data_IF_730983510549
#
_entry.id   IF_730983510549
#
_cell.length_a   1.000
_cell.length_b   1.000
_cell.length_c   1.000
_cell.angle_alpha   90.00
_cell.angle_beta   90.00
_cell.angle_gamma   90.00
#
_symmetry.space_group_name_H-M   'P 1'
#
loop_
_entity.id
_entity.type
_entity.pdbx_description
1 polymer ?
#
# COMPACT_ATOMS: atom_id res chain seq x y z
N UNK A 1 -15.44 -9.01 5.39
CA UNK A 1 -14.35 -8.74 4.77
C UNK A 1 -13.23 -8.70 4.07
N UNK A 2 -13.53 -7.83 3.12
CA UNK A 2 -13.10 -7.49 2.06
C UNK A 2 -11.34 -7.95 2.29
N UNK A 3 -10.41 -8.65 1.95
CA UNK A 3 -8.88 -9.17 2.93
C UNK A 3 -8.03 -8.42 1.99
N UNK A 4 -7.99 -7.63 0.88
CA UNK A 4 -7.38 -7.06 0.11
C UNK A 4 -7.88 -5.85 0.34
N UNK A 5 -9.12 -5.33 1.00
CA UNK A 5 -8.80 -4.05 1.10
C UNK A 5 -8.10 -3.68 2.52
N UNK A 6 -8.48 -4.10 3.48
CA UNK A 6 -7.46 -4.70 5.22
C UNK A 6 -6.11 -4.16 4.76
N UNK A 7 -5.27 -4.87 3.63
CA UNK A 7 -4.22 -5.24 3.35
C UNK A 7 -3.66 -4.15 2.51
N UNK A 8 -4.47 -3.11 1.73
CA UNK A 8 -4.01 -1.64 1.60
C UNK A 8 -4.40 -0.85 2.29
N UNK A 9 -5.04 -0.84 3.48
CA UNK A 9 -5.32 0.21 4.16
C UNK A 9 -4.17 -0.25 4.87
N UNK A 10 -3.44 -1.32 5.62
CA UNK A 10 -2.30 -1.60 6.79
C UNK A 10 -1.44 -1.16 5.94
N UNK A 11 -1.38 -1.72 4.86
CA UNK A 11 0.16 -0.97 3.98
C UNK A 11 0.06 0.38 4.15
N UNK A 12 -1.15 1.40 3.80
CA UNK A 12 -1.05 3.03 3.34
C UNK A 12 -0.91 3.38 5.21
N UNK A 13 -1.19 2.88 6.11
CA UNK A 13 -0.78 3.45 7.61
C UNK A 13 0.68 3.21 7.60
N UNK A 14 0.88 1.88 7.89
CA UNK A 14 2.73 1.99 8.08
C UNK A 14 3.58 2.58 7.19
N UNK A 15 3.27 2.84 5.51
CA UNK A 15 3.76 3.71 4.72
C UNK A 15 3.93 5.03 5.48
N UNK A 16 2.57 6.09 6.06
CA UNK A 16 2.96 7.04 6.61
C UNK A 16 3.49 7.15 7.81
N UNK A 17 3.23 6.23 8.85
CA UNK A 17 4.13 6.07 10.01
C UNK A 17 5.71 6.00 10.00
N UNK A 18 6.33 5.07 8.59
CA UNK A 18 7.11 5.07 8.04
C UNK A 18 7.45 6.26 7.76
N UNK A 19 7.03 6.99 6.89
CA UNK A 19 7.42 8.70 6.11
C UNK A 19 7.72 9.21 7.08
N UNK A 20 6.80 9.51 8.18
CA UNK A 20 6.64 10.49 9.56
C UNK A 20 8.05 10.74 10.19
N UNK A 21 8.40 9.71 10.19
CA UNK A 21 9.80 9.31 11.49
C UNK A 21 10.93 9.53 10.18
N UNK A 22 10.74 9.13 8.95
CA UNK A 22 12.47 8.50 8.55
C UNK A 22 12.46 9.61 6.89
N UNK A 23 10.91 9.95 6.80
CA UNK A 23 10.89 10.30 4.96
C UNK A 23 10.74 9.93 3.91
N UNK A 24 9.95 10.09 3.17
CA UNK A 24 9.84 9.58 1.96
C UNK A 24 11.16 8.67 1.41
N UNK A 25 12.18 9.23 1.32
CA UNK A 25 12.94 8.48 0.58
C UNK A 25 13.91 7.15 1.25
N UNK A 26 13.32 7.40 2.22
CA UNK A 26 13.76 5.80 2.97
C UNK A 26 13.62 4.41 2.83
N UNK A 27 14.42 3.45 2.24
CA UNK A 27 14.21 2.02 1.99
C UNK A 27 12.92 1.18 1.93
N UNK A 28 12.62 1.60 3.50
CA UNK A 28 11.66 0.85 3.93
C UNK A 28 10.39 1.63 3.92
N UNK A 29 9.89 3.31 3.53
CA UNK A 29 8.81 3.59 2.50
C UNK A 29 8.92 3.75 1.40
N UNK A 30 9.80 3.20 1.00
CA UNK A 30 9.62 2.99 -0.55
C UNK A 30 9.10 1.89 -0.97
N UNK A 31 9.98 0.44 -0.33
CA UNK A 31 9.12 -0.74 -0.45
C UNK A 31 7.42 -0.59 0.33
N UNK A 32 6.71 -0.06 0.89
CA UNK A 32 5.89 0.32 1.02
C UNK A 32 4.91 1.21 0.23
N UNK A 33 5.52 1.66 -0.25
CA UNK A 33 5.18 2.70 -1.43
C UNK A 33 4.74 1.54 -2.56
N UNK A 34 5.81 0.48 -3.27
CA UNK A 34 5.69 -0.35 -4.19
C UNK A 34 4.29 -1.21 -3.49
N UNK A 35 4.68 -1.72 -2.55
CA UNK A 35 3.50 -2.93 -1.92
C UNK A 35 1.96 -2.39 -2.08
N UNK A 36 2.26 -0.70 -1.61
CA UNK A 36 0.74 -0.30 -1.91
C UNK A 36 0.01 -0.45 -3.22
N UNK A 37 1.11 -0.05 -4.34
CA UNK A 37 0.63 0.56 -5.48
C UNK A 37 0.43 -0.99 -6.05
N UNK A 38 1.14 -1.76 -5.75
CA UNK A 38 0.80 -3.25 -6.34
C UNK A 38 -0.36 -4.34 -5.27
N UNK A 39 -0.92 -4.12 -4.66
CA UNK A 39 -2.22 -4.21 -3.96
C UNK A 39 -3.43 -3.63 -4.75
N UNK A 40 -3.04 -1.85 -5.03
CA UNK A 40 -4.15 -1.04 -5.47
C UNK A 40 -4.49 -1.83 -7.06
N UNK A 41 -3.10 -2.30 -7.90
CA UNK A 41 -3.14 -2.57 -9.15
C UNK A 41 -4.01 -4.15 -9.33
N UNK A 42 -3.62 -4.68 -7.94
CA UNK A 42 -4.41 -5.90 -8.01
C UNK A 42 -5.91 -6.15 -7.74
N UNK A 43 -6.22 -4.77 -6.86
CA UNK A 43 -7.81 -4.14 -6.76
C UNK A 43 -8.35 -3.56 -7.38
N UNK A 44 -7.71 -2.51 -8.35
CA UNK A 44 -8.37 -2.17 -9.66
C UNK A 44 -8.94 -3.87 -10.62
N UNK A 45 -7.15 -4.25 -10.95
CA UNK A 45 -7.93 -5.23 -12.19
C UNK A 45 -9.26 -6.39 -11.66
N UNK A 46 -9.02 -6.37 -10.27
CA UNK A 46 -10.27 -7.17 -9.71
C UNK A 46 -11.68 -6.48 -10.01
N UNK A 47 -12.02 -5.23 -10.08
CA UNK A 47 -13.22 -4.13 -10.40
C UNK A 47 -13.62 -4.15 -12.22
N UNK A 48 -12.12 -3.94 -12.64
CA UNK A 48 -12.02 -3.78 -14.15
C UNK A 48 -12.69 -5.32 -14.71
N UNK A 49 -12.65 -6.81 -14.28
CA UNK A 49 -12.73 -7.66 -14.75
C UNK A 49 -14.08 -8.31 -14.31
N UNK A 50 -15.21 -7.60 -13.47
CA UNK A 50 -16.39 -7.69 -13.46
C UNK A 50 -17.25 -6.89 -14.05
#
# INVERSE_FOLDING_TARGET
MNYLLSDIEKTRIEMIELAQQYGYSNPNVVQCSQKLDFLLNVFENKQIKH
#
